data_IF_011510265446
#
_entry.id   IF_011510265446
#
_cell.length_a   1.000
_cell.length_b   1.000
_cell.length_c   1.000
_cell.angle_alpha   90.00
_cell.angle_beta   90.00
_cell.angle_gamma   90.00
#
_symmetry.space_group_name_H-M   'P 1'
#
loop_
_entity.id
_entity.type
_entity.pdbx_description
1 polymer ?
#
# COMPACT_ATOMS: atom_id res chain seq x y z
N UNK A 1 8.74 -12.87 -1.26
CA UNK A 1 9.04 -11.67 -2.33
C UNK A 1 8.31 -10.42 -1.52
N UNK A 2 8.86 -9.09 -1.70
CA UNK A 2 8.06 -7.64 -1.32
C UNK A 2 7.41 -6.75 -2.35
N UNK A 3 6.95 -5.91 -1.69
CA UNK A 3 6.68 -5.21 -2.55
C UNK A 3 7.11 -4.07 -2.44
N UNK A 4 7.41 -3.29 -3.52
CA UNK A 4 8.10 -1.83 -3.46
C UNK A 4 7.78 -1.02 -4.29
N UNK A 5 7.93 0.22 -4.00
CA UNK A 5 7.62 1.47 -4.47
C UNK A 5 8.27 2.74 -4.54
N UNK A 6 7.88 3.51 -6.26
CA UNK A 6 9.30 4.61 -6.55
C UNK A 6 8.11 5.22 -7.09
N UNK A 7 8.70 6.41 -6.84
CA UNK A 7 8.40 7.96 -7.89
C UNK A 7 8.01 7.35 -9.20
N UNK A 8 7.56 7.34 -10.03
CA UNK A 8 7.74 7.00 -11.43
C UNK A 8 8.60 8.20 -12.17
N UNK A 9 9.19 7.84 -13.61
CA UNK A 9 10.11 9.26 -14.04
C UNK A 9 9.66 10.17 -14.44
N UNK A 10 9.51 11.23 -14.84
CA UNK A 10 9.04 12.09 -15.44
C UNK A 10 8.50 11.85 -17.15
N UNK A 11 7.43 11.81 -17.36
CA UNK A 11 6.46 11.64 -18.85
C UNK A 11 7.04 10.58 -19.70
N UNK A 12 6.01 9.64 -19.63
CA UNK A 12 6.24 8.26 -20.90
C UNK A 12 6.65 7.19 -19.92
N UNK A 13 6.56 6.83 -19.17
CA UNK A 13 6.87 6.08 -18.15
C UNK A 13 6.09 4.42 -18.49
N UNK A 14 5.01 4.52 -18.62
CA UNK A 14 4.42 3.81 -18.96
C UNK A 14 4.47 3.04 -20.28
N UNK A 15 5.53 3.29 -20.85
CA UNK A 15 6.21 2.94 -22.28
C UNK A 15 7.34 2.19 -22.02
N UNK A 16 7.63 2.22 -20.19
CA UNK A 16 9.21 2.19 -20.33
C UNK A 16 9.05 0.42 -19.86
N UNK A 17 10.00 -0.69 -20.02
CA UNK A 17 10.34 -1.78 -20.01
C UNK A 17 11.50 -1.83 -18.43
N UNK A 18 11.70 -3.07 -18.05
CA UNK A 18 12.72 -3.17 -16.90
C UNK A 18 13.76 -2.16 -17.44
N UNK A 19 14.72 -2.79 -18.50
CA UNK A 19 15.86 -1.92 -18.88
C UNK A 19 16.11 -0.20 -18.91
N UNK A 20 15.01 0.23 -19.90
CA UNK A 20 14.90 1.45 -19.58
C UNK A 20 14.92 2.15 -17.91
N UNK A 21 13.55 1.51 -17.04
CA UNK A 21 13.75 1.89 -15.30
C UNK A 21 15.27 1.87 -14.67
N UNK A 22 15.81 0.70 -14.88
CA UNK A 22 16.95 0.46 -14.65
C UNK A 22 17.81 1.38 -14.53
N UNK A 23 18.25 1.41 -15.66
CA UNK A 23 19.07 2.65 -16.35
C UNK A 23 18.71 4.37 -15.18
N UNK A 24 17.13 4.65 -15.29
CA UNK A 24 16.63 5.59 -14.91
C UNK A 24 17.69 5.46 -13.36
N UNK A 25 17.28 4.78 -12.82
CA UNK A 25 17.60 4.38 -11.19
C UNK A 25 18.70 4.36 -11.21
N UNK A 26 19.93 4.42 -11.84
CA UNK A 26 20.94 4.23 -11.46
C UNK A 26 21.79 5.87 -12.00
N UNK A 27 20.93 6.52 -12.64
CA UNK A 27 21.08 7.95 -13.28
C UNK A 27 20.11 8.39 -11.77
N UNK A 28 19.37 8.21 -11.75
CA UNK A 28 18.65 8.96 -9.77
C UNK A 28 19.15 7.59 -8.73
N UNK A 29 19.67 7.75 -8.39
CA UNK A 29 19.75 6.61 -7.01
C UNK A 29 19.06 6.97 -5.35
N UNK A 30 18.44 8.33 -5.78
CA UNK A 30 17.73 9.07 -4.58
C UNK A 30 15.92 8.68 -5.09
N UNK A 31 15.62 8.07 -6.15
CA UNK A 31 14.18 7.89 -6.66
C UNK A 31 14.48 5.64 -6.31
N UNK A 32 15.34 5.51 -5.57
CA UNK A 32 15.21 3.98 -5.47
C UNK A 32 14.02 3.58 -4.87
N UNK A 33 13.46 2.21 -4.98
CA UNK A 33 12.00 1.85 -4.63
C UNK A 33 11.96 1.64 -3.11
N UNK A 34 11.48 2.38 -2.73
CA UNK A 34 11.01 1.80 -1.02
C UNK A 34 10.32 0.57 -0.41
N UNK A 35 10.72 -0.49 0.04
CA UNK A 35 10.26 -1.64 0.94
C UNK A 35 8.81 -1.14 1.32
N UNK A 36 7.35 -1.46 0.89
CA UNK A 36 6.13 -1.40 2.12
C UNK A 36 5.68 -2.28 2.76
N UNK A 37 5.65 -3.69 2.31
CA UNK A 37 5.73 -4.99 3.41
C UNK A 37 5.85 -6.34 2.23
N UNK A 38 5.41 -7.12 2.56
CA UNK A 38 5.44 -8.29 2.22
C UNK A 38 4.48 -8.64 1.15
N UNK A 39 4.64 -9.23 0.14
CA UNK A 39 3.55 -9.50 -0.78
C UNK A 39 2.24 -10.53 -0.38
N UNK A 40 2.42 -11.06 0.61
CA UNK A 40 1.57 -11.39 1.49
C UNK A 40 0.65 -10.76 2.42
N UNK A 41 1.52 -9.85 2.90
CA UNK A 41 0.43 -8.48 3.86
C UNK A 41 -0.03 -7.85 2.63
N UNK A 42 0.82 -7.64 1.43
CA UNK A 42 -0.34 -6.36 0.65
C UNK A 42 -1.47 -6.87 0.27
N UNK A 43 -1.10 -8.33 0.06
CA UNK A 43 -2.57 -8.91 0.14
C UNK A 43 -4.19 -9.03 1.04
N UNK A 44 -3.05 -9.11 1.52
CA UNK A 44 -4.39 -9.03 3.56
C UNK A 44 -4.40 -7.57 3.45
N UNK A 45 -3.52 -6.62 3.32
CA UNK A 45 -3.98 -5.16 3.22
C UNK A 45 -4.90 -4.63 2.47
N UNK A 46 -4.91 -5.41 1.30
CA UNK A 46 -5.66 -4.57 0.31
C UNK A 46 -7.15 -5.03 0.48
N UNK A 47 -7.08 -6.47 0.88
CA UNK A 47 -8.15 -7.03 0.86
C UNK A 47 -9.28 -6.40 2.61
N UNK A 48 -8.38 -6.35 3.67
CA UNK A 48 -9.04 -5.35 4.83
C UNK A 48 -9.44 -4.01 4.36
N UNK A 49 -8.70 -3.35 3.39
CA UNK A 49 -9.43 -2.12 3.00
C UNK A 49 -10.80 -2.47 2.38
N UNK A 50 -10.55 -3.19 1.38
CA UNK A 50 -12.19 -3.03 1.07
C UNK A 50 -13.43 -3.93 1.68
N UNK A 51 -12.72 -4.73 2.55
CA UNK A 51 -13.72 -5.12 3.58
C UNK A 51 -14.27 -4.52 4.34
N UNK A 52 -13.05 -3.43 5.17
CA UNK A 52 -13.25 -3.13 6.67
C UNK A 52 -13.65 -1.66 6.05
N UNK A 53 -13.44 -0.91 5.15
CA UNK A 53 -13.76 0.09 4.56
C UNK A 53 -14.81 0.27 3.39
N UNK A 54 -16.08 0.89 3.63
CA UNK A 54 -16.80 1.77 2.73
C UNK A 54 -16.31 2.43 1.65
N UNK A 55 -15.83 3.65 2.35
CA UNK A 55 -15.16 4.69 1.89
C UNK A 55 -14.23 4.40 1.01
N UNK A 56 -13.33 3.52 1.40
CA UNK A 56 -12.12 3.13 0.66
C UNK A 56 -12.43 1.96 0.12
N UNK A 57 -13.37 1.16 -0.01
CA UNK A 57 -14.08 0.24 -1.53
C UNK A 57 -14.04 0.67 -2.68
N UNK A 58 -14.85 1.89 -2.15
CA UNK A 58 -15.56 2.55 -3.41
C UNK A 58 -14.43 3.30 -4.11
N UNK A 59 -13.53 4.28 -3.64
CA UNK A 59 -12.38 4.97 -4.25
C UNK A 59 -11.56 4.45 -4.73
N UNK A 60 -10.90 3.19 -4.16
CA UNK A 60 -9.79 2.41 -4.14
C UNK A 60 -10.37 1.45 -5.54
N UNK A 61 -11.82 0.98 -5.33
CA UNK A 61 -11.78 0.42 -6.72
C UNK A 61 -11.33 0.31 -7.92
N UNK A 62 -11.73 1.83 -8.58
CA UNK A 62 -10.96 1.91 -10.10
C UNK A 62 -9.31 1.33 -9.92
N UNK A 63 -8.53 1.52 -8.80
CA UNK A 63 -7.28 1.24 -8.84
C UNK A 63 -6.55 -0.09 -8.34
N UNK A 64 -7.55 -1.11 -7.82
CA UNK A 64 -7.45 -2.23 -7.40
C UNK A 64 -6.85 -3.48 -7.82
N UNK A 65 -7.46 -3.48 -9.78
CA UNK A 65 -6.61 -4.29 -10.44
C UNK A 65 -4.96 -3.97 -10.60
N UNK A 66 -4.54 -2.47 -11.14
CA UNK A 66 -3.26 -2.58 -11.05
C UNK A 66 -2.56 -2.57 -9.49
N UNK A 67 -3.21 -2.41 -8.19
CA UNK A 67 -2.66 -2.35 -7.14
C UNK A 67 -2.29 -3.96 -6.96
N UNK A 68 -3.17 -4.74 -6.92
CA UNK A 68 -3.31 -6.12 -7.04
C UNK A 68 -2.04 -6.94 -7.94
N UNK A 69 -1.75 -6.39 -9.36
CA UNK A 69 -0.73 -6.46 -10.41
C UNK A 69 0.38 -5.74 -10.70
N UNK A 70 0.59 -4.92 -9.51
CA UNK A 70 1.73 -4.25 -9.00
C UNK A 70 2.15 -3.30 -10.62
N UNK A 71 0.83 -2.77 -11.11
CA UNK A 71 0.99 -1.63 -12.08
C UNK A 71 1.00 -0.81 -11.92
N UNK A 72 1.85 -0.28 -12.61
CA UNK A 72 2.32 1.68 -12.85
C UNK A 72 1.20 2.26 -12.66
N UNK A 73 1.20 3.64 -11.63
CA UNK A 73 -0.18 4.62 -11.92
C UNK A 73 0.65 5.91 -11.94
N UNK A 74 -0.24 6.98 -12.49
CA UNK A 74 -0.12 8.23 -12.98
C UNK A 74 -0.15 9.37 -12.37
N UNK A 75 0.18 10.28 -12.23
CA UNK A 75 0.55 11.09 -11.12
C UNK A 75 -1.30 11.72 -10.36
N UNK A 76 -1.98 11.51 -11.77
CA UNK A 76 -3.45 11.78 -11.07
C UNK A 76 -4.08 10.40 -10.16
N UNK A 77 -3.62 9.13 -10.62
CA UNK A 77 -3.88 7.86 -9.67
C UNK A 77 -3.61 8.13 -8.70
N UNK A 78 -2.25 8.79 -8.54
CA UNK A 78 -1.33 8.26 -7.61
C UNK A 78 -2.02 9.84 -6.25
N UNK A 79 -2.78 10.89 -6.56
CA UNK A 79 -3.38 11.59 -6.13
C UNK A 79 -5.10 10.77 -5.41
N UNK A 80 -5.36 9.99 -6.39
CA UNK A 80 -7.03 9.06 -6.75
C UNK A 80 -6.54 8.31 -5.34
N UNK A 81 -5.11 7.35 -5.34
CA UNK A 81 -5.00 6.95 -4.33
C UNK A 81 -5.01 7.12 -3.37
N UNK A 82 -4.00 8.51 -2.81
CA UNK A 82 -3.69 8.78 -1.87
C UNK A 82 -4.85 9.48 -0.93
N UNK A 83 -6.10 9.91 -1.53
CA UNK A 83 -7.20 10.64 -0.73
C UNK A 83 -8.09 8.74 -0.74
N UNK A 84 -7.95 7.91 -1.24
CA UNK A 84 -8.56 6.47 -0.87
C UNK A 84 -7.79 5.87 0.15
N UNK A 85 -6.54 5.94 0.45
CA UNK A 85 -6.21 5.61 1.77
C UNK A 85 -6.02 6.00 2.73
N UNK A 86 -6.42 7.94 2.77
CA UNK A 86 -6.87 8.49 3.88
C UNK A 86 -8.39 8.18 4.74
N UNK A 87 -8.62 8.25 3.62
CA UNK A 87 -10.64 7.65 3.86
C UNK A 87 -10.59 6.10 4.75
N UNK A 88 -9.69 4.86 4.23
CA UNK A 88 -9.54 3.96 4.34
C UNK A 88 -8.59 3.56 5.73
N UNK A 89 -8.03 4.24 6.17
CA UNK A 89 -7.14 4.61 7.52
C UNK A 89 -7.88 5.06 8.50
N UNK A 90 -8.85 6.35 8.13
CA UNK A 90 -9.88 6.72 8.96
C UNK A 90 -11.04 6.24 9.61
N UNK A 91 -11.58 5.20 8.34
CA UNK A 91 -12.79 3.90 8.83
C UNK A 91 -11.84 2.57 9.02
N UNK A 92 -10.65 2.40 9.09
CA UNK A 92 -9.90 1.56 9.55
C UNK A 92 -9.91 1.25 11.36
N UNK A 93 -9.36 2.96 11.31
CA UNK A 93 -8.78 3.35 12.92
C UNK A 93 -10.23 2.94 13.67
N UNK A 94 -11.46 3.75 13.46
CA UNK A 94 -12.67 3.38 14.22
C UNK A 94 -13.18 1.67 14.51
N UNK A 95 -12.33 0.56 13.97
CA UNK A 95 -12.40 -0.40 14.01
C UNK A 95 -11.39 -1.47 14.78
N UNK A 96 -12.35 -2.32 15.90
CA UNK A 96 -11.23 -2.94 16.53
C UNK A 96 -10.28 -4.24 15.63
N UNK A 97 -8.95 -4.63 15.97
CA UNK A 97 -8.11 -5.67 15.11
C UNK A 97 -8.65 -6.76 14.95
N UNK A 98 -9.62 -7.27 16.14
CA UNK A 98 -10.54 -8.42 16.35
C UNK A 98 -11.02 -8.63 15.11
N UNK A 99 -11.44 -7.54 14.28
CA UNK A 99 -12.41 -7.97 13.21
C UNK A 99 -11.81 -8.14 11.98
N UNK A 100 -10.25 -8.62 12.17
CA UNK A 100 -9.12 -9.05 10.82
C UNK A 100 -9.61 -10.56 10.74
N UNK A 101 -9.86 -10.89 11.79
CA UNK A 101 -10.35 -13.10 12.17
C UNK A 101 -11.42 -13.12 11.06
N UNK A 102 -12.50 -11.94 11.04
CA UNK A 102 -13.93 -12.58 10.37
C UNK A 102 -13.91 -12.18 8.82
N UNK A 103 -12.55 -12.20 8.09
CA UNK A 103 -12.68 -11.43 6.95
C UNK A 103 -11.54 -12.34 6.32
N UNK A 104 -10.24 -12.73 6.88
CA UNK A 104 -8.99 -13.31 6.08
C UNK A 104 -8.75 -14.75 5.80
N UNK A 105 -9.58 -15.95 6.09
CA UNK A 105 -9.55 -17.04 6.31
C UNK A 105 -8.95 -17.72 5.05
N UNK A 106 -9.27 -16.89 4.07
CA UNK A 106 -8.95 -16.99 2.26
C UNK A 106 -7.25 -16.55 2.14
N UNK A 107 -6.76 -16.06 3.00
CA UNK A 107 -5.33 -15.19 2.74
C UNK A 107 -4.07 -15.79 3.62
N UNK A 108 -4.71 -15.67 4.77
CA UNK A 108 -4.09 -15.87 6.42
C UNK A 108 -4.53 -17.17 6.81
N UNK A 109 -3.55 -17.52 7.24
CA UNK A 109 -4.03 -18.70 8.65
C UNK A 109 -4.18 -17.45 9.74
N UNK A 110 -5.25 -18.08 10.50
CA UNK A 110 -5.79 -17.58 12.10
C UNK A 110 -4.30 -17.08 12.74
N UNK A 111 -3.37 -18.08 12.83
CA UNK A 111 -2.48 -17.63 13.65
C UNK A 111 -1.16 -16.39 13.07
N UNK A 112 -1.13 -16.16 11.73
CA UNK A 112 -0.73 -15.36 11.19
C UNK A 112 -1.04 -13.81 11.55
N UNK A 113 -3.09 -13.86 11.68
CA UNK A 113 -3.54 -13.00 12.05
C UNK A 113 -3.25 -12.33 13.25
N UNK A 114 -3.31 -13.51 14.21
CA UNK A 114 -2.95 -13.02 15.54
C UNK A 114 -1.56 -12.89 15.94
N UNK A 115 -0.91 -13.49 15.22
CA UNK A 115 0.74 -12.57 15.17
C UNK A 115 0.79 -11.02 15.32
N UNK A 116 0.07 -10.98 13.87
CA UNK A 116 0.17 -9.52 13.69
C UNK A 116 -0.82 -8.34 14.39
N UNK A 117 -1.64 -8.57 15.30
CA UNK A 117 -1.96 -8.33 16.03
C UNK A 117 -1.87 -8.19 17.46
N UNK A 118 -0.98 -9.26 18.04
CA UNK A 118 -0.31 -9.16 18.88
C UNK A 118 1.07 -8.39 19.14
N UNK A 119 1.72 -8.38 17.69
CA UNK A 119 2.67 -7.25 17.82
C UNK A 119 2.34 -6.22 17.60
N UNK A 120 1.51 -5.78 16.86
CA UNK A 120 0.69 -4.35 16.74
C UNK A 120 0.26 -3.89 18.45
N UNK A 121 -0.12 -5.09 19.63
CA UNK A 121 -0.63 -4.99 20.72
C UNK A 121 0.60 -4.70 21.79
N UNK A 122 1.76 -5.70 21.41
CA UNK A 122 2.60 -5.78 21.90
C UNK A 122 3.64 -3.78 21.91
N UNK A 123 3.52 -3.70 20.47
CA UNK A 123 4.25 -2.33 20.59
C UNK A 123 3.29 -0.95 21.26
N UNK A 124 2.02 -1.32 21.07
CA UNK A 124 1.07 -0.28 21.39
C UNK A 124 0.67 0.23 23.25
N UNK A 125 0.88 -1.67 23.85
CA UNK A 125 0.47 -1.34 25.02
C UNK A 125 -1.02 -1.73 25.34
N UNK A 126 -1.68 -1.50 24.59
CA UNK A 126 -3.35 -1.61 24.39
C UNK A 126 -4.02 -2.56 23.07
N UNK A 127 -4.98 -2.83 23.02
CA UNK A 127 -5.97 -3.47 21.57
C UNK A 127 -5.56 -2.79 20.59
N UNK A 128 -4.79 -3.00 19.87
CA UNK A 128 -5.19 -1.85 18.48
C UNK A 128 -6.39 -2.22 17.69
N UNK A 129 -6.67 -0.89 16.76
CA UNK A 129 -7.36 -0.97 16.13
C UNK A 129 -6.23 -1.53 14.33
N UNK A 130 -7.38 -1.55 13.38
CA UNK A 130 -7.20 -1.93 12.23
C UNK A 130 -5.98 -1.23 11.73
N UNK A 131 -6.55 0.12 11.52
CA UNK A 131 -5.39 1.35 11.28
C UNK A 131 -4.06 1.22 11.89
N UNK A 132 -3.85 0.67 12.76
CA UNK A 132 -2.99 0.45 13.90
C UNK A 132 -2.02 -0.38 13.55
N UNK A 133 -2.75 -1.36 13.15
CA UNK A 133 -1.66 -2.83 12.66
C UNK A 133 -1.66 -2.69 11.32
N UNK A 134 -1.68 -1.91 10.55
CA UNK A 134 -1.50 -1.05 9.20
C UNK A 134 -0.77 0.01 9.41
N UNK A 135 -0.52 0.36 10.51
CA UNK A 135 0.37 1.15 10.02
C UNK A 135 1.43 1.65 9.12
N UNK A 136 2.19 0.93 9.38
CA UNK A 136 3.51 1.12 8.58
C UNK A 136 3.48 1.14 6.89
N UNK A 137 2.31 0.42 6.87
CA UNK A 137 1.99 0.04 5.43
C UNK A 137 1.27 1.56 4.88
N UNK A 138 0.56 1.72 5.33
CA UNK A 138 -0.02 3.35 5.26
C UNK A 138 0.84 4.54 5.31
N UNK A 139 2.14 4.19 6.19
CA UNK A 139 2.95 5.18 6.81
C UNK A 139 4.07 5.34 5.07
N UNK A 140 4.35 3.55 5.02
CA UNK A 140 5.30 4.16 3.68
C UNK A 140 4.42 4.16 2.13
N UNK A 141 3.48 4.05 2.19
CA UNK A 141 2.63 4.26 0.96
C UNK A 141 2.63 6.02 1.20
N UNK A 142 2.16 6.69 2.05
CA UNK A 142 1.94 8.15 2.03
C UNK A 142 3.20 8.91 2.10
N UNK A 143 4.41 7.90 2.32
CA UNK A 143 5.56 9.10 2.18
C UNK A 143 5.69 8.86 0.69
N UNK A 144 5.34 8.08 0.02
CA UNK A 144 6.19 7.94 -1.60
C UNK A 144 4.72 8.55 -2.44
N UNK A 145 3.48 8.50 -2.34
CA UNK A 145 2.58 9.09 -2.84
C UNK A 145 2.44 11.26 -2.93
N UNK A 146 2.84 11.43 -1.61
CA UNK A 146 3.00 12.87 -1.33
C UNK A 146 4.57 13.20 -2.00
N UNK A 147 5.73 12.61 -1.93
CA UNK A 147 6.30 12.55 -2.74
C UNK A 147 6.03 12.89 -4.12
N UNK A 148 5.63 12.07 -4.97
CA UNK A 148 4.85 11.62 -5.98
C UNK A 148 3.94 13.17 -6.76
N UNK A 149 3.11 13.22 -5.50
CA UNK A 149 2.18 14.21 -6.18
C UNK A 149 2.59 15.47 -5.97
N UNK A 150 4.04 15.87 -5.04
CA UNK A 150 4.65 17.08 -4.85
C UNK A 150 5.74 17.21 -6.39
N UNK A 151 5.98 16.67 -6.68
CA UNK A 151 6.52 16.44 -8.33
C UNK A 151 5.84 16.18 -9.38
N UNK A 152 4.25 16.36 -9.51
CA UNK A 152 2.88 15.83 -10.22
C UNK A 152 3.83 14.65 -10.99
N UNK A 153 4.25 14.16 -10.09
CA UNK A 153 4.53 12.13 -10.82
C UNK A 153 3.45 11.22 -10.48
N UNK A 154 3.84 9.98 -11.41
CA UNK A 154 3.02 9.01 -11.11
C UNK A 154 3.92 7.90 -9.97
N UNK A 155 3.56 6.90 -9.50
CA UNK A 155 4.23 5.87 -9.11
C UNK A 155 4.54 4.47 -9.64
N UNK A 156 5.39 4.13 -9.25
CA UNK A 156 5.58 2.64 -9.90
C UNK A 156 6.15 1.34 -8.95
N UNK A 157 5.68 0.17 -9.27
CA UNK A 157 5.86 -0.74 -8.56
C UNK A 157 7.38 -1.53 -8.69
N UNK A 158 8.28 -1.85 -8.33
CA UNK A 158 9.38 -2.14 -8.29
C UNK A 158 10.09 -3.62 -8.30
N UNK A 159 10.48 -4.39 -9.03
CA UNK A 159 10.89 -5.74 -9.17
C UNK A 159 12.21 -5.25 -8.53
N UNK A 160 12.36 -6.04 -7.34
CA UNK A 160 13.78 -5.97 -6.94
C UNK A 160 14.64 -6.95 -7.44
#
# INVERSE_FOLDING_TARGET
MSVFISVAPPDGFTKWGDPEWERWLRDHPWEAAERVCSRGDWAIFLYQVRLNSAGGKKSLGPLLESLINERPLTAQEAEELRGALDKAHDELDKKPAAEMRRANDHFASAEDLEAMIAAARSRLGREPTLGEVWAGVFDQLSRVLDRAIEQKRGIYFGNV
#
